data_IF_091499384769
#
_entry.id   IF_091499384769
#
_cell.length_a   1.000
_cell.length_b   1.000
_cell.length_c   1.000
_cell.angle_alpha   90.00
_cell.angle_beta   90.00
_cell.angle_gamma   90.00
#
_symmetry.space_group_name_H-M   'P 1'
#
loop_
_entity.id
_entity.type
_entity.pdbx_description
1 polymer ?
#
# COMPACT_ATOMS: atom_id res chain seq x y z
N UNK A 1 -19.49 -69.05 -36.38
CA UNK A 1 -20.44 -67.45 -37.52
C UNK A 1 -20.00 -66.48 -37.35
N UNK A 2 -19.46 -65.71 -38.47
CA UNK A 2 -18.98 -64.53 -38.20
C UNK A 2 -20.40 -63.24 -38.17
N UNK A 3 -20.29 -62.55 -36.88
CA UNK A 3 -21.10 -61.24 -37.40
C UNK A 3 -20.16 -59.95 -37.32
N UNK A 4 -19.81 -59.48 -38.25
CA UNK A 4 -18.91 -57.78 -37.69
C UNK A 4 -20.16 -56.95 -37.69
N UNK A 5 -19.81 -56.10 -36.85
CA UNK A 5 -20.39 -54.81 -36.50
C UNK A 5 -19.99 -53.79 -36.96
N UNK A 6 -20.25 -52.80 -37.66
CA UNK A 6 -19.78 -51.88 -38.93
C UNK A 6 -20.41 -50.63 -37.96
N UNK A 7 -19.29 -50.06 -37.41
CA UNK A 7 -19.13 -48.84 -37.25
C UNK A 7 -19.17 -47.37 -37.51
N UNK A 8 -20.50 -46.54 -37.97
CA UNK A 8 -20.15 -45.58 -38.45
C UNK A 8 -20.06 -44.05 -37.71
N UNK A 9 -19.13 -43.62 -38.31
CA UNK A 9 -18.45 -42.42 -37.81
C UNK A 9 -19.20 -41.20 -38.27
N UNK A 10 -19.73 -40.32 -37.29
CA UNK A 10 -20.60 -39.35 -37.90
C UNK A 10 -19.39 -38.17 -37.95
N UNK A 11 -19.10 -37.55 -38.67
CA UNK A 11 -18.43 -36.20 -38.87
C UNK A 11 -19.31 -35.08 -38.26
N UNK A 12 -19.04 -34.44 -37.56
CA UNK A 12 -19.89 -33.09 -37.13
C UNK A 12 -18.78 -31.72 -38.14
N UNK A 13 -19.43 -31.56 -39.27
CA UNK A 13 -18.85 -30.09 -39.46
C UNK A 13 -19.09 -28.86 -38.43
N UNK A 14 -17.91 -28.19 -38.05
CA UNK A 14 -18.06 -27.19 -37.39
C UNK A 14 -17.92 -26.17 -38.45
N UNK A 15 -18.93 -25.29 -38.52
CA UNK A 15 -19.33 -24.09 -39.41
C UNK A 15 -18.56 -22.77 -38.43
N UNK A 16 -17.36 -22.17 -38.81
CA UNK A 16 -16.20 -20.95 -38.25
C UNK A 16 -17.19 -19.54 -38.66
N UNK A 17 -18.13 -19.68 -37.69
CA UNK A 17 -18.24 -17.78 -38.42
C UNK A 17 -17.50 -16.90 -38.16
N UNK A 18 -16.81 -16.29 -38.88
CA UNK A 18 -15.67 -15.19 -39.09
C UNK A 18 -16.44 -13.67 -39.04
N UNK A 19 -16.19 -13.25 -37.86
CA UNK A 19 -16.07 -12.00 -37.30
C UNK A 19 -14.87 -11.18 -38.10
N UNK A 20 -15.59 -10.10 -39.39
CA UNK A 20 -14.76 -9.51 -39.87
C UNK A 20 -14.29 -8.09 -38.87
N UNK A 21 -13.35 -7.70 -38.36
CA UNK A 21 -12.74 -6.74 -38.06
C UNK A 21 -11.99 -5.82 -38.83
N UNK A 22 -12.60 -4.68 -38.90
CA UNK A 22 -12.32 -3.71 -40.15
C UNK A 22 -11.30 -3.19 -39.61
N UNK A 23 -10.07 -3.22 -39.54
CA UNK A 23 -9.00 -2.26 -38.98
C UNK A 23 -8.98 -0.84 -40.23
N UNK A 24 -9.76 0.35 -39.84
CA UNK A 24 -9.24 1.33 -40.52
C UNK A 24 -8.17 1.64 -40.38
N UNK A 25 -7.14 1.87 -41.64
CA UNK A 25 -6.00 2.48 -41.91
C UNK A 25 -6.13 3.77 -41.46
N UNK A 26 -5.12 4.45 -40.96
CA UNK A 26 -4.72 5.41 -40.74
C UNK A 26 -3.25 5.90 -41.34
N UNK A 27 -3.58 7.16 -42.75
CA UNK A 27 -2.29 7.01 -43.57
C UNK A 27 -1.46 7.74 -42.43
N UNK A 28 -0.07 6.52 -42.42
CA UNK A 28 1.08 7.64 -41.50
C UNK A 28 1.75 8.84 -43.28
N UNK A 29 1.58 9.90 -42.36
CA UNK A 29 2.64 11.26 -42.40
C UNK A 29 2.98 11.72 -41.20
N UNK A 30 4.18 11.05 -41.16
CA UNK A 30 5.19 11.73 -39.85
C UNK A 30 6.41 10.99 -40.11
N UNK A 31 7.29 12.07 -40.23
CA UNK A 31 8.72 12.08 -40.70
C UNK A 31 9.64 11.48 -39.28
N UNK A 32 9.93 10.48 -39.55
CA UNK A 32 11.25 10.18 -38.96
C UNK A 32 12.17 11.48 -38.67
N UNK A 33 12.23 11.13 -37.03
CA UNK A 33 13.94 11.93 -36.57
C UNK A 33 13.85 10.87 -35.25
N UNK A 34 14.54 10.06 -35.54
CA UNK A 34 15.57 9.92 -34.51
C UNK A 34 15.16 9.18 -33.46
N UNK A 35 15.86 7.82 -33.12
CA UNK A 35 16.40 7.40 -32.28
C UNK A 35 15.53 7.17 -30.63
N UNK A 36 14.96 5.49 -30.13
CA UNK A 36 14.08 5.44 -28.82
C UNK A 36 15.32 5.63 -27.52
N UNK A 37 14.83 6.57 -26.94
CA UNK A 37 15.74 6.82 -25.75
C UNK A 37 14.33 5.97 -24.88
N UNK A 38 15.07 4.75 -24.23
CA UNK A 38 14.51 4.41 -23.16
C UNK A 38 14.59 5.54 -22.07
N UNK A 39 13.29 5.22 -21.47
CA UNK A 39 12.33 6.28 -20.68
C UNK A 39 13.54 6.46 -19.46
N UNK A 40 14.22 7.99 -19.38
CA UNK A 40 15.33 8.42 -18.33
C UNK A 40 14.30 8.50 -17.18
N UNK A 41 14.59 7.70 -16.15
CA UNK A 41 14.17 8.91 -14.88
C UNK A 41 15.12 9.58 -14.22
N UNK A 42 14.97 10.60 -15.22
CA UNK A 42 16.43 11.56 -14.84
C UNK A 42 16.05 13.25 -15.95
N UNK A 43 15.67 14.42 -15.30
CA UNK A 43 15.95 15.67 -16.35
C UNK A 43 14.78 16.19 -16.28
N UNK A 44 13.43 15.71 -16.95
CA UNK A 44 12.25 16.41 -17.20
C UNK A 44 11.82 17.31 -16.09
N UNK A 45 12.60 17.57 -14.50
CA UNK A 45 11.64 17.94 -13.54
C UNK A 45 12.11 19.53 -13.13
N UNK A 46 12.82 20.44 -14.66
CA UNK A 46 13.65 21.73 -14.38
C UNK A 46 11.87 22.49 -14.32
N UNK A 47 10.65 21.76 -14.99
CA UNK A 47 9.66 22.90 -15.06
C UNK A 47 8.58 22.74 -14.50
N UNK A 48 8.11 21.76 -13.93
CA UNK A 48 7.03 21.30 -12.89
C UNK A 48 7.11 21.97 -11.71
N UNK A 49 5.96 22.50 -11.72
CA UNK A 49 5.62 23.49 -10.46
C UNK A 49 5.59 22.52 -9.24
N UNK A 50 7.16 22.71 -8.08
CA UNK A 50 7.38 21.94 -7.28
C UNK A 50 6.41 22.61 -5.69
N UNK A 51 6.12 21.59 -5.46
CA UNK A 51 5.29 22.51 -3.68
C UNK A 51 6.49 23.02 -2.69
N UNK A 52 5.98 23.62 -2.16
CA UNK A 52 6.88 24.75 -1.18
C UNK A 52 7.10 23.63 0.17
N UNK A 53 8.24 23.43 0.88
CA UNK A 53 8.10 23.38 1.86
C UNK A 53 8.31 24.56 3.04
N UNK A 54 7.37 23.90 3.87
CA UNK A 54 6.93 25.01 5.46
C UNK A 54 6.03 24.07 6.20
N UNK A 55 5.44 25.25 7.10
CA UNK A 55 4.77 24.50 8.42
C UNK A 55 3.28 24.27 7.78
N UNK A 56 2.51 22.99 8.53
CA UNK A 56 0.74 23.17 7.63
C UNK A 56 0.15 23.80 8.66
N UNK A 57 -1.06 24.09 8.32
CA UNK A 57 -2.38 24.28 9.03
C UNK A 57 -3.06 23.02 9.62
N UNK A 58 -3.56 23.31 10.90
CA UNK A 58 -4.40 22.00 11.72
C UNK A 58 -5.82 22.42 10.88
N UNK A 59 -6.24 23.57 10.07
CA UNK A 59 -7.42 24.02 9.24
C UNK A 59 -8.02 22.98 8.38
N UNK A 60 -9.04 22.42 8.47
CA UNK A 60 -9.82 20.96 7.69
C UNK A 60 -10.91 22.04 7.26
N UNK A 61 -11.02 21.48 5.90
CA UNK A 61 -12.14 22.43 4.87
C UNK A 61 -13.05 21.47 5.40
N UNK A 62 -14.15 21.41 4.81
CA UNK A 62 -15.29 20.02 4.98
C UNK A 62 -15.03 18.83 3.26
N UNK A 63 -14.76 19.64 2.57
CA UNK A 63 -14.10 18.98 1.55
C UNK A 63 -12.27 18.24 1.38
N UNK A 64 -11.94 18.22 2.58
CA UNK A 64 -10.42 17.71 2.87
C UNK A 64 -10.99 15.93 3.16
N UNK A 65 -9.93 15.39 2.17
CA UNK A 65 -9.61 14.25 2.17
C UNK A 65 -8.46 13.42 2.90
N UNK A 66 -8.53 12.74 3.32
CA UNK A 66 -6.87 12.29 4.12
C UNK A 66 -6.58 10.95 3.45
N UNK A 67 -4.85 10.88 2.79
CA UNK A 67 -4.43 9.62 2.83
C UNK A 67 -3.18 9.10 3.36
N UNK A 68 -2.63 8.08 3.61
CA UNK A 68 -1.35 7.64 3.95
C UNK A 68 -0.60 6.41 3.35
N UNK A 69 0.57 6.28 3.56
CA UNK A 69 1.66 5.34 2.83
C UNK A 69 2.38 4.93 3.69
N UNK A 70 2.80 3.89 3.69
CA UNK A 70 4.14 3.12 4.44
C UNK A 70 5.05 2.68 3.11
N UNK A 71 6.10 3.61 3.02
CA UNK A 71 7.00 3.12 2.46
C UNK A 71 8.03 2.19 2.66
N UNK A 72 9.10 1.82 2.21
CA UNK A 72 10.20 0.63 2.06
C UNK A 72 11.08 0.01 1.10
N UNK A 73 11.84 0.40 0.69
CA UNK A 73 12.58 -0.20 -0.21
C UNK A 73 12.13 -1.09 -1.07
N UNK A 74 11.72 -2.45 -0.26
CA UNK A 74 11.41 -3.64 -1.17
C UNK A 74 10.31 -3.36 -1.80
N UNK A 75 9.35 -2.23 -1.75
CA UNK A 75 8.39 -1.82 -2.64
C UNK A 75 8.94 -1.40 -4.17
N UNK A 76 10.17 -0.77 -4.17
CA UNK A 76 10.80 -0.40 -4.84
C UNK A 76 10.93 -0.84 -6.58
N UNK A 77 10.65 -0.72 -7.33
CA UNK A 77 10.68 -1.04 -8.66
C UNK A 77 11.54 -1.18 -9.77
N UNK A 78 12.67 -2.01 -9.75
CA UNK A 78 13.98 -1.72 -10.69
C UNK A 78 13.51 -1.48 -11.74
N UNK A 79 14.44 -0.80 -12.78
CA UNK A 79 13.95 -0.85 -14.26
C UNK A 79 15.08 -1.05 -14.74
N UNK A 80 15.28 -1.91 -15.94
CA UNK A 80 16.37 -2.42 -16.49
C UNK A 80 17.27 -1.08 -17.48
N UNK A 81 18.49 -1.27 -16.63
CA UNK A 81 19.79 -0.07 -17.21
C UNK A 81 19.18 1.39 -16.48
N UNK A 82 18.13 1.01 -15.35
CA UNK A 82 17.68 2.73 -14.86
C UNK A 82 18.81 2.43 -13.19
N UNK A 83 18.36 3.93 -12.95
CA UNK A 83 19.32 4.22 -11.70
C UNK A 83 18.88 3.38 -10.66
N UNK A 84 20.14 3.58 -9.38
CA UNK A 84 20.03 2.48 -8.20
C UNK A 84 18.62 3.07 -7.99
N UNK A 85 17.64 1.69 -7.26
CA UNK A 85 16.34 1.49 -6.09
C UNK A 85 16.14 0.81 -5.35
N UNK A 86 15.71 1.07 -4.07
CA UNK A 86 15.29 0.26 -3.05
C UNK A 86 15.81 0.59 -2.04
N UNK A 87 16.52 1.05 -1.21
CA UNK A 87 17.35 1.44 -0.26
C UNK A 87 16.49 0.10 0.91
N UNK A 88 17.47 -0.95 1.19
CA UNK A 88 16.78 -1.91 2.36
C UNK A 88 16.11 -1.64 3.54
N UNK A 89 17.27 -0.40 4.10
CA UNK A 89 17.26 -0.07 5.71
C UNK A 89 15.75 1.24 5.42
N UNK A 90 15.85 1.57 4.40
CA UNK A 90 14.89 2.86 4.28
C UNK A 90 13.64 2.57 4.74
N UNK A 91 12.49 3.54 5.34
CA UNK A 91 11.36 3.22 5.94
C UNK A 91 10.96 4.96 5.96
N UNK A 92 9.41 4.85 5.57
CA UNK A 92 9.00 6.24 5.52
C UNK A 92 7.39 6.13 6.10
N UNK A 93 6.83 6.88 6.39
CA UNK A 93 5.43 7.20 6.49
C UNK A 93 5.06 8.92 5.84
N UNK A 94 4.21 8.64 5.07
CA UNK A 94 3.61 10.02 4.21
C UNK A 94 2.11 10.26 4.59
N UNK A 95 1.76 11.34 4.31
CA UNK A 95 0.47 11.29 4.99
C UNK A 95 0.13 12.85 3.86
N UNK A 96 -0.83 12.42 2.90
CA UNK A 96 -1.41 13.81 2.48
C UNK A 96 -3.05 13.86 3.03
N UNK A 97 -3.25 15.77 2.79
CA UNK A 97 -4.32 16.44 2.49
C UNK A 97 -4.39 16.63 1.38
N UNK A 98 -5.75 16.99 0.85
CA UNK A 98 -6.58 17.18 -0.40
C UNK A 98 -7.63 18.07 -0.02
N UNK A 99 -7.41 19.49 -0.25
CA UNK A 99 -8.85 20.51 -0.23
C UNK A 99 -8.52 21.49 -1.12
N UNK A 100 -9.59 21.61 -1.89
CA UNK A 100 -9.66 21.79 -3.43
C UNK A 100 -8.83 21.66 -4.52
N UNK A 101 -8.00 22.74 -4.85
CA UNK A 101 -6.91 22.46 -5.32
C UNK A 101 -5.04 22.42 -4.64
N UNK A 102 -5.39 22.58 -3.32
CA UNK A 102 -3.95 22.45 -2.17
C UNK A 102 -4.29 21.05 -2.09
N UNK A 103 -3.02 20.51 -2.16
CA UNK A 103 -2.56 19.15 -1.94
C UNK A 103 -1.40 19.57 -0.45
N UNK A 104 -1.50 19.65 0.97
CA UNK A 104 -0.78 19.16 1.95
C UNK A 104 0.21 18.00 2.27
N UNK A 105 1.29 17.93 2.25
CA UNK A 105 1.89 16.67 2.55
C UNK A 105 3.10 16.49 3.72
N UNK A 106 3.10 15.76 4.59
CA UNK A 106 3.77 15.19 5.82
C UNK A 106 4.57 14.04 5.56
N UNK A 107 5.84 13.85 5.50
CA UNK A 107 6.75 12.50 5.64
C UNK A 107 7.73 12.46 6.88
N UNK A 108 7.86 11.06 7.37
CA UNK A 108 8.57 11.17 8.37
C UNK A 108 8.99 10.01 8.23
N UNK A 109 10.59 9.66 7.89
CA UNK A 109 11.47 8.89 7.48
C UNK A 109 12.70 8.72 8.00
N UNK A 110 13.31 7.46 8.62
CA UNK A 110 14.56 6.59 8.85
C UNK A 110 15.44 6.13 8.03
N UNK A 111 16.29 5.43 8.40
CA UNK A 111 17.26 4.41 7.85
C UNK A 111 17.62 4.86 6.06
N UNK A 112 17.75 5.99 5.64
CA UNK A 112 17.50 6.64 4.63
C UNK A 112 18.21 7.97 4.38
N UNK A 113 19.61 8.27 3.37
CA UNK A 113 20.60 9.16 3.42
C UNK A 113 19.37 10.53 3.12
N UNK A 114 19.67 11.60 3.24
CA UNK A 114 19.05 13.01 3.64
C UNK A 114 17.77 13.10 2.21
N UNK A 115 16.96 13.26 1.92
CA UNK A 115 16.02 12.98 0.88
C UNK A 115 16.42 14.31 -0.49
N UNK A 116 16.43 13.91 -1.62
CA UNK A 116 16.83 14.82 -2.71
C UNK A 116 15.68 15.32 -3.55
N UNK A 117 14.82 14.21 -3.30
CA UNK A 117 13.24 14.28 -3.79
C UNK A 117 12.15 13.62 -3.34
N UNK A 118 11.01 13.62 -3.54
CA UNK A 118 9.52 13.38 -3.04
C UNK A 118 8.80 13.74 -4.01
N UNK A 119 7.37 12.78 -4.22
CA UNK A 119 6.29 12.36 -5.68
C UNK A 119 4.96 11.91 -4.91
N UNK A 120 4.02 11.98 -5.68
CA UNK A 120 3.26 11.23 -5.82
C UNK A 120 3.28 10.65 -7.35
N UNK A 121 3.43 9.54 -7.65
CA UNK A 121 3.23 8.50 -8.68
C UNK A 121 2.14 8.07 -9.13
N UNK A 122 1.40 8.21 -10.28
CA UNK A 122 0.23 7.52 -10.86
C UNK A 122 1.10 5.88 -11.62
N UNK A 123 0.35 4.80 -10.32
CA UNK A 123 1.09 3.21 -11.07
C UNK A 123 0.29 2.27 -9.97
N UNK A 124 -0.20 1.50 -10.71
CA UNK A 124 -0.50 0.52 -9.46
C UNK A 124 0.63 -0.23 -8.78
N UNK A 125 0.37 -1.19 -7.69
CA UNK A 125 1.34 -1.93 -7.08
C UNK A 125 2.16 -2.46 -8.13
N UNK A 126 3.96 -2.97 -7.88
CA UNK A 126 4.81 -3.56 -8.77
C UNK A 126 4.60 -3.01 -10.47
N UNK A 127 4.29 -1.00 -10.40
CA UNK A 127 4.44 -1.12 -11.72
C UNK A 127 4.73 -0.13 -11.56
N UNK A 128 5.63 1.07 -11.94
CA UNK A 128 6.20 2.00 -12.46
C UNK A 128 5.26 3.13 -13.04
N UNK A 129 5.47 3.91 -12.56
CA UNK A 129 4.62 5.48 -13.47
C UNK A 129 4.90 6.73 -13.60
N UNK A 130 4.50 7.97 -13.88
CA UNK A 130 4.46 9.03 -14.13
C UNK A 130 4.72 9.57 -12.61
N UNK A 131 5.00 10.57 -12.85
CA UNK A 131 5.58 11.50 -11.70
C UNK A 131 3.92 12.58 -11.72
N UNK A 132 3.30 12.51 -11.08
CA UNK A 132 1.73 13.43 -10.95
C UNK A 132 1.99 14.70 -10.16
N UNK A 133 2.10 14.40 -8.61
CA UNK A 133 2.09 15.24 -8.08
C UNK A 133 4.00 15.16 -7.04
N UNK A 134 4.72 16.27 -8.08
CA UNK A 134 5.90 16.47 -7.67
C UNK A 134 5.93 17.52 -5.84
N UNK A 135 6.27 17.43 -4.90
CA UNK A 135 6.70 17.89 -3.74
C UNK A 135 7.95 18.88 -3.18
N UNK A 136 8.84 18.71 -3.27
CA UNK A 136 10.48 19.07 -3.82
C UNK A 136 11.25 18.40 -4.68
N UNK A 137 12.19 18.81 -5.21
CA UNK A 137 13.44 18.40 -5.67
C UNK A 137 14.98 18.94 -5.22
N UNK A 138 14.49 19.36 -4.42
CA UNK A 138 15.81 20.06 -3.70
C UNK A 138 16.05 19.23 -2.16
N UNK A 139 17.36 18.45 -2.21
CA UNK A 139 18.20 18.10 -1.09
C UNK A 139 17.34 19.04 0.42
N UNK A 140 16.65 18.51 1.40
CA UNK A 140 16.37 18.48 2.33
C UNK A 140 17.89 18.51 3.24
N UNK A 141 18.16 19.96 4.17
CA UNK A 141 19.14 20.10 5.09
C UNK A 141 19.33 18.55 5.72
N UNK A 142 20.62 18.40 5.94
CA UNK A 142 20.95 17.23 6.77
C UNK A 142 20.58 17.13 8.12
N UNK A 143 20.35 16.17 8.13
CA UNK A 143 19.95 15.77 9.62
C UNK A 143 17.88 15.64 10.09
N UNK A 144 17.65 15.96 8.97
CA UNK A 144 16.20 16.11 8.95
C UNK A 144 15.42 14.23 8.67
N UNK A 145 14.94 14.45 9.97
CA UNK A 145 13.69 13.13 9.53
C UNK A 145 12.20 12.99 9.37
N UNK A 146 12.17 14.38 8.62
CA UNK A 146 10.65 14.96 8.13
C UNK A 146 10.63 15.87 6.88
N UNK A 147 9.80 15.89 6.44
CA UNK A 147 9.37 17.16 5.59
C UNK A 147 8.61 16.91 5.31
N UNK A 148 7.26 18.49 5.67
CA UNK A 148 5.49 18.88 5.28
C UNK A 148 6.00 19.91 4.68
N UNK A 149 5.04 20.06 3.87
CA UNK A 149 4.98 21.45 3.00
C UNK A 149 3.26 21.36 2.20
N UNK A 150 3.32 21.73 1.26
CA UNK A 150 1.97 22.26 0.70
C UNK A 150 2.55 22.37 -1.53
N UNK A 151 1.62 21.71 -2.07
CA UNK A 151 1.61 21.52 -3.61
C UNK A 151 0.24 22.30 -3.97
N UNK A 152 0.28 22.88 -4.88
CA UNK A 152 -1.08 23.39 -5.59
C UNK A 152 -1.09 22.39 -7.05
N UNK A 153 -2.36 22.28 -6.90
CA UNK A 153 -2.63 20.79 -8.16
C UNK A 153 -4.11 21.24 -8.75
N UNK A 154 -4.05 22.30 -9.73
CA UNK A 154 -4.80 22.64 -10.59
C UNK A 154 -5.65 21.67 -11.64
N UNK A 155 -5.22 19.98 -11.60
CA UNK A 155 -5.65 19.08 -12.39
C UNK A 155 -6.57 18.66 -11.87
N UNK A 156 -7.98 18.94 -11.79
CA UNK A 156 -8.95 18.02 -10.97
C UNK A 156 -9.77 16.83 -11.50
N UNK A 157 -8.91 16.63 -12.66
CA UNK A 157 -9.31 14.88 -12.80
C UNK A 157 -8.25 14.04 -12.34
N UNK A 158 -6.62 14.67 -11.65
CA UNK A 158 -6.04 14.36 -11.51
C UNK A 158 -6.31 13.75 -9.91
N UNK A 159 -6.66 15.19 -9.24
CA UNK A 159 -7.33 14.78 -8.01
C UNK A 159 -8.77 14.06 -7.25
N UNK A 160 -9.18 13.88 -8.78
CA UNK A 160 -10.67 13.00 -8.85
C UNK A 160 -9.87 11.45 -8.80
N UNK A 161 -9.31 11.46 -9.48
CA UNK A 161 -9.06 9.93 -9.17
C UNK A 161 -7.86 9.17 -8.15
N UNK A 162 -6.99 10.59 -7.79
CA UNK A 162 -6.15 9.81 -6.46
C UNK A 162 -7.84 9.63 -5.16
N UNK A 163 -8.78 10.42 -5.34
CA UNK A 163 -9.55 10.28 -4.33
C UNK A 163 -10.63 9.46 -4.54
N UNK A 164 -10.65 8.44 -5.61
CA UNK A 164 -11.53 7.39 -6.03
C UNK A 164 -11.13 6.27 -6.22
N UNK A 165 -9.59 6.19 -6.28
CA UNK A 165 -9.15 5.43 -6.57
C UNK A 165 -7.47 5.19 -5.96
N UNK A 166 -7.34 5.98 -4.91
CA UNK A 166 -5.81 6.23 -4.51
C UNK A 166 -4.74 4.64 -4.39
N UNK A 167 -5.39 3.75 -4.40
CA UNK A 167 -4.27 2.35 -4.43
C UNK A 167 -3.59 2.18 -5.91
N UNK A 168 -4.06 3.39 -6.78
CA UNK A 168 -3.48 3.49 -8.54
C UNK A 168 -2.74 4.30 -8.11
N UNK A 169 -2.08 4.87 -7.45
CA UNK A 169 -1.01 6.20 -6.64
C UNK A 169 0.43 5.69 -5.51
N UNK A 170 1.14 6.11 -5.71
CA UNK A 170 2.69 5.78 -4.86
C UNK A 170 3.21 6.62 -4.87
N UNK A 171 3.92 6.77 -3.26
CA UNK A 171 4.49 7.86 -3.04
C UNK A 171 5.97 7.19 -3.09
N UNK A 172 6.75 8.59 -3.33
CA UNK A 172 8.61 7.68 -3.62
C UNK A 172 9.02 9.02 -2.98
N UNK A 173 10.21 8.21 -1.77
CA UNK A 173 11.50 9.61 -1.77
C UNK A 173 12.46 9.31 -2.44
N UNK A 174 13.08 10.03 -3.17
CA UNK A 174 15.04 9.53 -3.74
C UNK A 174 16.03 10.22 -2.77
N UNK A 175 16.88 9.86 -2.70
CA UNK A 175 18.72 10.28 -2.42
C UNK A 175 19.38 10.34 -3.28
N UNK A 176 20.25 11.01 -3.00
CA UNK A 176 21.71 10.52 -3.67
C UNK A 176 22.28 9.05 -3.91
N UNK A 177 22.31 8.37 -3.39
CA UNK A 177 22.18 6.97 -3.71
C UNK A 177 21.45 6.56 -4.49
N UNK A 178 19.53 6.43 -3.92
CA UNK A 178 18.95 5.85 -4.73
C UNK A 178 18.14 6.55 -6.03
N UNK A 179 19.10 7.66 -6.62
CA UNK A 179 17.66 8.16 -7.01
C UNK A 179 16.94 7.80 -8.12
N UNK A 180 16.58 6.32 -8.85
CA UNK A 180 15.37 5.86 -9.07
C UNK A 180 14.34 5.64 -7.89
N UNK A 181 14.57 6.19 -6.71
CA UNK A 181 13.33 5.91 -5.26
C UNK A 181 14.33 4.91 -4.69
N UNK A 182 13.98 5.53 -3.15
CA UNK A 182 15.22 4.95 -2.19
C UNK A 182 14.16 4.01 -1.11
N UNK A 183 12.64 4.79 -1.18
CA UNK A 183 11.23 3.82 -0.98
C UNK A 183 9.97 4.25 -1.55
N UNK A 184 9.42 3.33 -1.17
CA UNK A 184 8.17 3.69 -2.16
C UNK A 184 7.18 2.80 -1.23
N UNK A 185 5.68 3.53 -1.36
CA UNK A 185 4.83 2.76 -0.83
C UNK A 185 3.06 3.25 -1.46
N UNK A 186 1.74 2.34 -1.63
CA UNK A 186 0.69 3.16 -2.03
C UNK A 186 -0.38 3.78 -1.56
N UNK A 187 -0.87 4.71 -2.00
CA UNK A 187 -1.49 5.54 -1.49
C UNK A 187 -2.60 4.79 -0.64
N UNK A 188 -3.47 5.05 0.48
CA UNK A 188 -4.09 4.55 0.87
C UNK A 188 -5.31 5.99 1.41
N UNK A 189 -6.40 5.84 1.43
CA UNK A 189 -7.07 7.10 2.25
C UNK A 189 -7.89 6.83 3.34
N UNK A 190 -7.13 7.47 4.54
CA UNK A 190 -7.41 7.56 5.51
C UNK A 190 -9.08 7.42 5.51
N UNK A 191 -9.40 7.05 7.08
CA UNK A 191 -11.12 6.82 6.95
C UNK A 191 -11.60 7.98 7.99
N UNK A 192 -10.44 8.78 8.59
CA UNK A 192 -10.73 9.43 9.57
C UNK A 192 -9.92 10.98 9.10
N UNK A 193 -10.44 11.94 9.44
CA UNK A 193 -10.09 13.35 9.22
C UNK A 193 -8.82 13.31 10.25
N UNK A 194 -7.41 13.89 10.16
CA UNK A 194 -6.03 13.61 10.54
C UNK A 194 -5.70 15.60 10.61
N UNK A 195 -5.54 15.49 11.75
CA UNK A 195 -4.17 16.97 11.75
C UNK A 195 -3.20 16.99 11.33
N UNK A 196 -2.79 17.37 10.24
CA UNK A 196 -1.45 17.48 9.59
C UNK A 196 -0.88 18.30 9.81
N UNK A 197 -0.77 18.99 11.01
CA UNK A 197 0.34 19.80 11.81
C UNK A 197 1.05 18.26 13.04
N UNK A 198 0.21 17.82 13.64
CA UNK A 198 0.72 16.13 14.24
C UNK A 198 1.16 14.79 13.34
N UNK A 199 0.80 15.28 12.17
CA UNK A 199 1.05 14.02 11.41
C UNK A 199 1.95 13.17 11.41
N UNK A 200 3.32 13.93 11.78
CA UNK A 200 4.80 13.41 11.97
C UNK A 200 4.60 13.14 13.06
N UNK A 201 3.87 12.91 13.88
CA UNK A 201 3.85 12.48 15.01
C UNK A 201 3.68 10.93 15.09
N UNK A 202 3.19 10.33 14.04
CA UNK A 202 2.17 9.36 13.64
C UNK A 202 4.02 8.08 13.63
N UNK A 203 3.35 6.76 13.84
CA UNK A 203 5.14 6.34 13.80
C UNK A 203 4.63 4.85 12.96
N UNK A 204 5.56 4.18 12.48
CA UNK A 204 5.17 2.81 11.66
C UNK A 204 6.37 1.89 12.52
N UNK A 205 5.60 0.61 12.55
CA UNK A 205 6.25 -0.93 12.98
C UNK A 205 5.83 -2.34 11.71
N UNK A 206 6.86 -2.67 11.20
CA UNK A 206 7.02 -3.88 10.54
C UNK A 206 6.85 -5.36 11.31
N UNK A 207 6.03 -6.18 11.16
CA UNK A 207 5.71 -7.37 11.79
C UNK A 207 7.68 -8.01 11.70
N UNK A 208 7.95 -8.21 12.34
CA UNK A 208 9.56 -9.04 12.50
C UNK A 208 9.36 -10.66 12.60
N UNK A 209 8.53 -11.21 13.15
CA UNK A 209 8.23 -12.32 13.29
C UNK A 209 6.59 -12.62 13.92
N UNK A 210 5.49 -13.05 12.73
CA UNK A 210 4.54 -13.51 13.07
C UNK A 210 3.64 -14.32 12.01
N UNK A 211 2.60 -14.76 12.83
CA UNK A 211 1.78 -15.60 12.19
C UNK A 211 0.48 -15.30 11.77
N UNK A 212 -0.35 -15.30 11.15
CA UNK A 212 -1.86 -15.25 10.95
C UNK A 212 -2.28 -17.14 11.77
N UNK A 213 -3.17 -17.16 12.78
CA UNK A 213 -3.84 -18.42 13.46
C UNK A 213 -5.40 -18.10 13.06
N UNK A 214 -5.44 -19.63 12.35
CA UNK A 214 -6.41 -19.94 12.02
C UNK A 214 -6.99 -21.22 12.47
N UNK A 215 -8.33 -21.45 12.83
CA UNK A 215 -9.00 -22.73 13.62
C UNK A 215 -9.76 -23.20 12.51
N UNK A 216 -9.95 -24.47 12.31
CA UNK A 216 -11.01 -25.50 11.72
C UNK A 216 -11.58 -25.73 12.35
N UNK A 217 -13.02 -24.98 11.68
CA UNK A 217 -13.76 -24.33 11.97
C UNK A 217 -15.41 -25.32 11.38
N UNK A 218 -16.35 -25.66 11.77
CA UNK A 218 -17.87 -25.93 10.84
C UNK A 218 -18.30 -24.84 10.26
N UNK A 219 -18.60 -25.28 8.86
CA UNK A 219 -18.94 -24.09 8.13
C UNK A 219 -20.95 -24.40 8.33
N UNK A 220 -21.09 -23.18 7.95
CA UNK A 220 -22.96 -23.63 7.69
C UNK A 220 -23.39 -24.60 6.98
N UNK A 221 -22.74 -25.02 5.96
CA UNK A 221 -22.93 -25.75 4.71
C UNK A 221 -22.70 -27.54 5.48
N UNK A 222 -22.11 -27.71 6.79
CA UNK A 222 -21.76 -28.44 7.69
C UNK A 222 -20.20 -28.78 7.18
N UNK A 223 -19.47 -28.85 6.05
CA UNK A 223 -18.17 -29.02 5.98
C UNK A 223 -17.09 -28.53 6.75
N UNK A 224 -15.67 -28.83 7.25
CA UNK A 224 -14.95 -27.62 8.15
C UNK A 224 -13.87 -26.72 6.84
N UNK A 225 -13.76 -26.20 7.70
CA UNK A 225 -12.17 -24.80 6.99
C UNK A 225 -12.04 -23.97 7.49
N UNK A 226 -10.70 -23.25 7.78
CA UNK A 226 -9.85 -22.39 8.35
C UNK A 226 -10.45 -20.98 8.40
N UNK A 227 -10.72 -20.70 9.52
CA UNK A 227 -11.58 -19.32 9.78
C UNK A 227 -10.32 -18.40 10.94
N UNK A 228 -9.84 -17.29 10.30
CA UNK A 228 -9.76 -16.27 11.14
C UNK A 228 -10.19 -16.50 12.90
N UNK A 229 -9.02 -16.85 13.62
CA UNK A 229 -9.18 -17.09 14.83
C UNK A 229 -8.07 -16.43 15.71
N UNK A 230 -6.97 -15.93 15.49
CA UNK A 230 -5.89 -14.96 16.04
C UNK A 230 -4.94 -14.62 15.18
N UNK A 231 -3.90 -13.79 15.80
CA UNK A 231 -2.59 -12.93 15.59
C UNK A 231 -1.61 -13.34 16.45
N UNK A 232 -0.37 -14.08 16.09
CA UNK A 232 0.73 -14.20 17.17
C UNK A 232 1.89 -13.64 16.35
N UNK A 233 2.43 -11.88 16.82
CA UNK A 233 3.16 -11.15 16.01
C UNK A 233 3.93 -10.61 17.02
N UNK A 234 5.47 -10.43 16.63
CA UNK A 234 6.00 -9.03 17.20
C UNK A 234 6.61 -8.15 16.32
N UNK A 235 5.72 -6.86 16.29
CA UNK A 235 6.24 -5.76 15.37
C UNK A 235 7.82 -5.08 15.89
N UNK A 236 8.44 -4.22 15.40
CA UNK A 236 9.99 -3.42 15.42
C UNK A 236 9.26 -2.93 17.17
N UNK A 237 10.83 -2.53 17.91
CA UNK A 237 10.03 -1.68 19.34
C UNK A 237 9.68 -2.76 19.98
N UNK A 238 9.34 -4.07 19.87
CA UNK A 238 8.96 -4.91 20.08
C UNK A 238 6.99 -4.92 20.86
N UNK A 239 7.05 -4.52 19.82
CA UNK A 239 5.19 -4.02 20.14
C UNK A 239 4.45 -5.67 19.81
N UNK A 240 3.80 -6.13 20.85
CA UNK A 240 3.05 -7.70 20.91
C UNK A 240 1.62 -7.31 20.14
N UNK A 241 1.23 -7.86 18.99
CA UNK A 241 0.60 -8.36 18.44
C UNK A 241 -0.68 -9.55 18.09
N UNK A 242 -1.52 -9.41 18.81
CA UNK A 242 -2.42 -10.31 19.23
C UNK A 242 -4.09 -10.41 19.08
N UNK A 243 -5.24 -11.08 18.93
CA UNK A 243 -6.10 -10.63 19.25
C UNK A 243 -6.74 -11.00 21.14
N UNK A 244 -7.55 -9.97 21.45
CA UNK A 244 -7.64 -10.03 22.56
C UNK A 244 -8.54 -11.13 23.37
N UNK A 245 -8.84 -12.10 22.26
CA UNK A 245 -9.53 -13.70 22.61
C UNK A 245 -9.51 -13.95 21.32
N UNK A 246 -9.64 -15.20 21.26
CA UNK A 246 -9.90 -15.87 20.02
C UNK A 246 -10.95 -15.55 19.36
N UNK A 247 -11.05 -15.62 18.40
CA UNK A 247 -12.17 -14.43 17.35
C UNK A 247 -12.63 -12.83 17.62
N UNK A 248 -11.58 -12.81 18.21
CA UNK A 248 -12.14 -11.12 19.25
C UNK A 248 -11.25 -9.82 18.25
N UNK A 249 -11.31 -8.91 18.74
CA UNK A 249 -10.94 -7.31 18.14
C UNK A 249 -8.60 -7.89 18.01
N UNK A 250 -8.41 -7.31 17.00
CA UNK A 250 -7.02 -7.22 16.98
C UNK A 250 -6.95 -6.01 18.23
N UNK A 251 -5.36 -6.52 18.71
CA UNK A 251 -4.78 -5.38 19.83
C UNK A 251 -3.24 -5.13 19.47
N UNK A 252 -2.68 -4.54 20.09
CA UNK A 252 -1.27 -4.10 19.64
C UNK A 252 -0.84 -3.64 20.86
N UNK A 253 -0.22 -4.24 21.75
CA UNK A 253 0.38 -3.50 22.91
C UNK A 253 2.07 -3.45 23.38
N UNK A 254 2.18 -1.84 23.46
CA UNK A 254 3.91 -1.57 23.78
C UNK A 254 4.27 -1.84 24.93
N UNK A 255 5.70 -1.86 24.80
CA UNK A 255 6.60 -1.81 26.53
C UNK A 255 5.97 -1.40 27.77
N UNK A 256 5.52 -0.09 27.44
CA UNK A 256 5.20 1.01 28.60
C UNK A 256 3.98 1.06 28.99
N UNK A 257 3.10 -0.48 28.52
CA UNK A 257 1.66 -0.87 28.96
C UNK A 257 1.14 -0.46 28.28
N UNK A 258 1.17 0.69 27.19
CA UNK A 258 0.00 1.73 26.33
C UNK A 258 -0.19 0.32 25.67
N UNK A 259 -1.89 0.85 24.90
CA UNK A 259 -2.20 -0.30 24.29
C UNK A 259 -3.55 0.24 23.53
N UNK A 260 -3.60 0.07 22.15
CA UNK A 260 -5.22 -0.34 21.32
C UNK A 260 -5.66 -0.98 20.60
N UNK A 261 -6.92 -1.61 20.88
CA UNK A 261 -7.82 -2.35 20.17
C UNK A 261 -7.38 -1.67 18.75
N UNK A 262 -8.30 -2.62 17.67
CA UNK A 262 -8.75 -2.09 16.63
C UNK A 262 -9.97 -2.57 15.78
N UNK A 263 -11.15 -1.57 15.32
CA UNK A 263 -12.05 -2.33 14.81
C UNK A 263 -11.91 -1.67 13.16
N UNK A 264 -12.37 -2.76 12.62
CA UNK A 264 -12.35 -2.31 11.12
C UNK A 264 -12.83 -1.66 10.55
N UNK A 265 -12.91 -0.92 9.86
CA UNK A 265 -13.35 0.28 8.60
C UNK A 265 -13.24 -0.06 7.44
N UNK A 266 -12.10 -0.31 6.65
CA UNK A 266 -12.24 -0.72 5.17
C UNK A 266 -11.21 -2.26 4.93
N UNK A 267 -11.33 -2.48 4.24
CA UNK A 267 -10.19 -3.17 3.37
C UNK A 267 -9.84 -3.32 2.37
N UNK A 268 -8.50 -3.49 1.93
CA UNK A 268 -8.23 -3.29 -0.18
C UNK A 268 -7.38 -4.67 0.08
N UNK A 269 -8.04 -5.42 -1.15
CA UNK A 269 -7.52 -6.57 -1.63
C UNK A 269 -5.82 -6.74 -2.09
N UNK A 270 -4.92 -7.82 -1.68
CA UNK A 270 -3.50 -7.21 -1.92
C UNK A 270 -3.38 -8.80 -2.78
N UNK A 271 -3.91 -9.07 -3.77
CA UNK A 271 -3.89 -10.10 -4.22
C UNK A 271 -4.02 -11.49 -3.53
N UNK A 272 -4.00 -12.38 -4.20
CA UNK A 272 -4.80 -14.43 -4.14
C UNK A 272 -3.90 -14.55 -2.57
N UNK A 273 -2.36 -14.37 -2.64
CA UNK A 273 -1.50 -14.65 -1.95
C UNK A 273 -1.12 -14.10 -0.37
N UNK A 274 -2.03 -13.04 -0.44
CA UNK A 274 -2.09 -11.95 1.06
C UNK A 274 -2.80 -11.54 1.30
N UNK A 275 -2.93 -11.82 3.21
CA UNK A 275 -3.84 -11.08 3.45
C UNK A 275 -4.48 -9.89 2.93
N UNK A 276 -5.76 -9.24 3.40
CA UNK A 276 -5.78 -8.15 3.13
C UNK A 276 -5.24 -6.75 3.57
N UNK A 277 -5.01 -5.65 2.81
CA UNK A 277 -4.70 -4.24 3.65
C UNK A 277 -6.03 -3.55 4.12
N UNK A 278 -5.58 -3.25 5.46
CA UNK A 278 -7.07 -3.05 6.17
C UNK A 278 -6.72 -1.59 6.87
N UNK A 279 -7.78 -0.27 7.19
CA UNK A 279 -7.58 0.34 7.87
C UNK A 279 -8.69 0.22 9.23
N UNK A 280 -8.67 0.64 10.44
CA UNK A 280 -8.84 0.55 11.42
C UNK A 280 -9.06 1.29 12.09
N UNK A 281 -9.81 1.39 13.30
CA UNK A 281 -10.25 2.33 14.01
C UNK A 281 -9.58 2.04 15.11
N UNK A 282 -8.71 2.90 15.64
CA UNK A 282 -8.34 2.28 17.30
C UNK A 282 -8.85 3.12 18.13
N UNK A 283 -8.99 2.16 19.25
CA UNK A 283 -9.29 2.33 20.98
C UNK A 283 -8.25 1.86 21.81
N UNK A 284 -8.00 2.82 22.80
CA UNK A 284 -7.20 2.98 23.46
C UNK A 284 -7.63 1.77 24.67
N UNK A 285 -7.18 0.57 24.58
CA UNK A 285 -6.93 -0.21 25.80
C UNK A 285 -5.82 -0.40 27.20
N UNK A 286 -4.60 0.10 27.11
CA UNK A 286 -3.78 -0.34 28.02
C UNK A 286 -3.57 1.29 28.49
N UNK A 287 -1.99 1.22 29.24
CA UNK A 287 -2.21 2.22 29.90
C UNK A 287 -2.49 4.01 29.29
N UNK A 288 -3.37 5.02 30.15
CA UNK A 288 -3.25 6.14 29.96
C UNK A 288 -2.75 6.48 28.95
N UNK A 289 -1.33 7.00 29.47
CA UNK A 289 -0.02 7.57 28.86
C UNK A 289 1.13 6.05 27.75
N UNK A 290 1.56 6.63 27.04
CA UNK A 290 2.64 5.92 26.14
C UNK A 290 2.54 5.96 25.08
N UNK A 291 2.97 5.13 24.13
CA UNK A 291 3.20 5.21 22.41
C UNK A 291 2.25 5.31 21.87
N UNK A 292 0.99 4.50 22.55
CA UNK A 292 -0.33 4.30 21.59
C UNK A 292 -1.47 5.26 22.31
N UNK A 293 -0.92 5.91 23.45
CA UNK A 293 -2.01 6.74 23.73
C UNK A 293 -2.80 8.10 22.32
N UNK A 294 -2.06 8.65 21.75
CA UNK A 294 -2.66 9.44 20.94
C UNK A 294 -2.96 8.51 19.56
N UNK A 295 -2.65 7.16 19.69
CA UNK A 295 -3.58 6.42 18.52
C UNK A 295 -5.06 6.70 18.22
N UNK A 296 -5.26 6.40 16.99
CA UNK A 296 -6.92 6.77 16.57
C UNK A 296 -6.98 5.73 15.31
N UNK A 297 -6.02 6.16 14.46
CA UNK A 297 -6.09 4.88 13.40
C UNK A 297 -5.40 3.90 13.31
N UNK A 298 -5.32 2.71 12.45
CA UNK A 298 -3.86 1.80 12.57
C UNK A 298 -4.74 1.26 10.75
N UNK A 299 -3.58 1.37 10.03
CA UNK A 299 -3.36 0.44 8.77
C UNK A 299 -2.47 -0.22 8.95
N UNK A 300 -2.77 -1.18 8.48
CA UNK A 300 -2.38 -2.72 7.94
C UNK A 300 -1.68 -2.61 6.48
N UNK A 301 -0.80 -2.31 6.19
CA UNK A 301 0.19 -2.18 4.57
C UNK A 301 1.02 -3.24 4.33
N UNK A 302 1.48 -2.96 3.33
CA UNK A 302 2.36 -3.95 2.68
C UNK A 302 2.56 -4.99 2.87
N UNK A 303 0.93 -5.73 3.24
CA UNK A 303 1.12 -7.49 3.74
C UNK A 303 1.15 -8.35 2.59
N UNK A 304 2.00 -9.11 3.06
CA UNK A 304 3.04 -10.77 2.40
C UNK A 304 3.17 -11.62 2.99
N UNK A 305 2.01 -13.02 2.33
CA UNK A 305 1.79 -14.17 3.27
C UNK A 305 0.51 -14.35 3.86
N UNK A 306 0.40 -14.74 4.73
CA UNK A 306 -0.95 -15.13 5.90
C UNK A 306 -1.98 -15.44 5.39
N UNK A 307 -2.23 -15.50 4.28
CA UNK A 307 -3.37 -16.38 3.91
C UNK A 307 -4.28 -17.85 4.33
N UNK A 308 -5.45 -18.27 4.79
CA UNK A 308 -5.80 -19.00 5.40
C UNK A 308 -5.00 -20.19 4.67
N UNK A 309 -5.23 -21.35 5.03
CA UNK A 309 -4.34 -22.70 3.92
C UNK A 309 -6.04 -23.22 3.29
N UNK A 310 -5.74 -23.55 1.90
CA UNK A 310 -7.06 -23.62 1.17
C UNK A 310 -7.73 -24.90 1.51
N UNK A 311 -9.12 -25.86 0.99
CA UNK A 311 -9.48 -26.74 1.20
C UNK A 311 -9.76 -26.95 2.79
N UNK A 312 -10.65 -28.19 2.73
CA UNK A 312 -11.37 -28.68 4.27
C UNK A 312 -10.49 -28.80 5.24
N UNK A 313 -10.53 -29.02 6.42
CA UNK A 313 -9.46 -29.40 7.58
C UNK A 313 -10.34 -30.17 8.65
N UNK A 314 -9.79 -31.07 9.45
CA UNK A 314 -10.12 -31.91 10.49
C UNK A 314 -9.59 -31.56 11.53
N UNK A 315 -10.92 -31.03 12.77
CA UNK A 315 -10.57 -30.54 13.76
C UNK A 315 -10.30 -31.16 14.59
N UNK A 316 -9.98 -32.60 14.28
CA UNK A 316 -9.45 -33.76 15.43
C UNK A 316 -8.03 -33.62 14.93
N UNK A 317 -7.35 -33.42 13.87
CA UNK A 317 -6.10 -33.85 13.28
C UNK A 317 -5.10 -32.59 13.43
N UNK A 318 -6.11 -31.33 13.13
CA UNK A 318 -5.29 -30.52 12.66
C UNK A 318 -6.54 -28.97 13.12
N UNK A 319 -6.17 -28.78 14.57
CA UNK A 319 -7.55 -27.64 14.59
C UNK A 319 -7.05 -26.58 14.61
N UNK A 320 -6.04 -26.19 14.65
CA UNK A 320 -5.01 -24.88 14.31
C UNK A 320 -4.27 -24.98 13.41
N UNK A 321 -3.60 -23.83 12.45
CA UNK A 321 -3.10 -23.94 11.64
C UNK A 321 -2.21 -22.07 11.74
N UNK A 322 -1.14 -21.96 11.99
CA UNK A 322 -0.48 -21.01 12.29
C UNK A 322 0.17 -20.35 10.35
N UNK A 323 0.40 -19.17 10.02
CA UNK A 323 0.60 -18.85 8.76
C UNK A 323 1.38 -18.04 8.57
N UNK A 324 2.84 -17.86 8.23
CA UNK A 324 3.72 -16.76 8.19
C UNK A 324 3.07 -15.55 7.69
N UNK A 325 3.11 -14.55 7.92
CA UNK A 325 3.33 -13.24 7.38
C UNK A 325 3.94 -12.18 7.89
N UNK A 326 3.93 -11.13 6.47
CA UNK A 326 4.52 -9.31 7.26
C UNK A 326 3.31 -8.85 6.75
N UNK A 327 3.80 -7.71 7.16
CA UNK A 327 2.70 -6.23 7.37
C UNK A 327 3.50 -5.03 8.06
N UNK A 328 3.58 -3.89 7.55
CA UNK A 328 3.56 -2.82 8.02
C UNK A 328 2.21 -2.14 8.60
N UNK A 329 2.72 -1.89 9.93
CA UNK A 329 1.54 -1.03 10.91
C UNK A 329 1.82 0.52 10.74
N UNK A 330 1.08 1.11 10.15
CA UNK A 330 1.02 2.81 10.40
C UNK A 330 0.16 3.10 11.87
N UNK A 331 0.44 3.72 12.35
CA UNK A 331 -0.10 4.01 14.16
C UNK A 331 -0.42 5.35 13.65
N UNK A 332 -1.33 6.14 13.45
CA UNK A 332 -2.35 7.16 13.11
C UNK A 332 -2.31 8.14 14.37
N UNK A 333 -1.24 9.07 15.26
CA UNK A 333 -1.70 9.75 16.15
C UNK A 333 -2.41 11.17 15.69
N UNK A 334 -3.13 11.81 16.65
CA UNK A 334 -3.93 13.02 16.78
C UNK A 334 -2.95 13.83 16.97
#
# INVERSE_FOLDING_TARGET
MNRRSIVLATTATAAAAAVGITLAVIPADAKEDGAGRAGSHGTGHENAATGTLGALDATNRADAVFFAGSLNGLNEVPTAGGPAVGDKDGRAIAFLRVQGDEVSFAFSFRGIATPTAAHVHQGARGKNGAVRIPFFAKKLPDGRTTATGTAKVTDKKLLGALKSDPNSFYFNLHTGEFPGGAVRGQVHKLSAPLDMTTATNSFQSSVVKGSQIYACTKKDDGTYGFTQDNVSATLGGSIAHSFVRSGGAPQWIARDGSAVTGKLVSKVPNGEKNIPELDLRATSSGAARGLFAPVTEILRLNTRGGVAPAGPCDPNRQPKAAVPYEADYVFVAK
#
